data_IF_031615895999
#
_entry.id   IF_031615895999
#
_cell.length_a   1.000
_cell.length_b   1.000
_cell.length_c   1.000
_cell.angle_alpha   90.00
_cell.angle_beta   90.00
_cell.angle_gamma   90.00
#
_symmetry.space_group_name_H-M   'P 1'
#
loop_
_entity.id
_entity.type
_entity.pdbx_description
1 polymer ?
#
# COMPACT_ATOMS: atom_id res chain seq x y z
N UNK A 1 -3.25 19.91 13.11
CA UNK A 1 -2.46 19.52 13.02
C UNK A 1 -2.19 20.77 11.36
N UNK A 2 -1.31 21.48 11.22
CA UNK A 2 -1.53 22.42 10.03
C UNK A 2 -0.22 21.82 9.30
N UNK A 3 -0.37 20.96 8.15
CA UNK A 3 0.44 19.84 7.28
C UNK A 3 0.97 20.94 6.15
N UNK A 4 1.88 20.79 5.08
CA UNK A 4 2.64 21.06 4.58
C UNK A 4 2.10 20.54 3.48
N UNK A 5 1.33 21.18 1.92
CA UNK A 5 0.81 20.51 1.09
C UNK A 5 1.83 19.48 0.43
N UNK A 6 2.77 19.18 0.69
CA UNK A 6 3.88 18.00 0.18
C UNK A 6 3.74 17.01 1.16
N UNK A 7 3.14 17.23 2.70
CA UNK A 7 2.55 16.14 3.84
C UNK A 7 1.49 15.48 3.92
N UNK A 8 0.27 16.03 3.15
CA UNK A 8 -0.92 16.39 2.89
C UNK A 8 -0.78 14.85 1.52
N UNK A 9 -0.14 15.31 0.73
CA UNK A 9 0.23 14.29 -0.32
C UNK A 9 0.63 13.14 -0.11
N UNK A 10 1.11 12.71 0.75
CA UNK A 10 1.99 11.98 1.69
C UNK A 10 0.86 10.98 2.57
N UNK A 11 0.13 11.55 3.02
CA UNK A 11 -1.41 10.92 3.58
C UNK A 11 -2.62 10.66 2.94
N UNK A 12 -2.75 11.04 1.60
CA UNK A 12 -3.65 10.70 0.97
C UNK A 12 -3.07 9.86 0.17
N UNK A 13 -1.85 9.68 -0.52
CA UNK A 13 -1.13 8.51 -1.37
C UNK A 13 -0.97 7.44 -0.10
N UNK A 14 -0.71 7.39 1.10
CA UNK A 14 -0.66 6.32 1.97
C UNK A 14 -2.14 5.85 1.82
N UNK A 15 -3.28 6.70 2.39
CA UNK A 15 -4.70 6.06 1.85
C UNK A 15 -5.33 4.86 1.11
N UNK A 16 -4.97 5.54 -0.35
CA UNK A 16 -5.43 5.23 -1.54
C UNK A 16 -4.56 3.98 -1.93
N UNK A 17 -2.98 3.95 -1.35
CA UNK A 17 -2.28 2.73 -1.54
C UNK A 17 -2.85 1.53 -0.88
N UNK A 18 -2.40 1.59 0.98
CA UNK A 18 -3.61 0.91 1.02
C UNK A 18 -4.77 0.25 0.82
N UNK A 19 -5.88 0.94 0.70
CA UNK A 19 -7.31 0.54 0.52
C UNK A 19 -6.96 -0.24 -1.14
N UNK A 20 -6.01 0.42 -2.16
CA UNK A 20 -5.72 -0.47 -2.82
C UNK A 20 -5.23 -1.76 -2.89
N UNK A 21 -3.83 -2.42 -1.52
CA UNK A 21 -3.88 -3.14 -1.46
C UNK A 21 -4.23 -4.01 -0.31
N UNK A 22 -5.42 -3.47 0.11
CA UNK A 22 -6.36 -4.26 0.95
C UNK A 22 -7.54 -5.23 -0.22
N UNK A 23 -7.48 -4.19 -1.18
CA UNK A 23 -8.56 -5.21 -2.35
C UNK A 23 -7.85 -5.92 -2.99
N UNK A 24 -6.41 -6.01 -3.24
CA UNK A 24 -5.78 -6.78 -3.58
C UNK A 24 -5.39 -8.16 -3.01
N UNK A 25 -4.95 -8.32 -1.65
CA UNK A 25 -5.32 -9.25 -0.44
C UNK A 25 -6.49 -9.69 -0.95
N UNK A 26 -7.41 -8.75 -1.11
CA UNK A 26 -8.75 -9.76 -0.67
C UNK A 26 -8.97 -10.46 -2.18
N UNK A 27 -8.78 -10.01 -3.24
CA UNK A 27 -8.94 -10.89 -4.48
C UNK A 27 -7.74 -12.25 -4.47
N UNK A 28 -6.19 -12.01 -4.14
CA UNK A 28 -5.53 -13.16 -3.67
C UNK A 28 -6.14 -14.07 -2.88
N UNK A 29 -6.96 -14.03 -1.62
CA UNK A 29 -7.94 -14.27 -1.01
C UNK A 29 -9.19 -15.35 -1.13
N UNK A 30 -9.54 -14.89 -2.45
CA UNK A 30 -10.71 -15.41 -2.55
C UNK A 30 -10.56 -16.79 -3.76
N UNK A 31 -11.31 -17.06 -4.19
CA UNK A 31 -11.79 -18.76 -4.66
C UNK A 31 -10.98 -18.20 -6.42
N UNK A 32 -11.36 -17.46 -6.93
CA UNK A 32 -10.48 -17.05 -8.56
C UNK A 32 -9.35 -17.12 -8.23
N UNK A 33 -8.48 -16.85 -7.30
CA UNK A 33 -6.89 -17.11 -7.63
C UNK A 33 -6.51 -18.51 -7.53
N UNK A 34 -7.24 -19.37 -7.42
CA UNK A 34 -7.05 -20.89 -7.75
C UNK A 34 -7.03 -21.19 -9.25
N UNK A 35 -7.86 -20.56 -9.76
CA UNK A 35 -7.90 -20.73 -11.19
C UNK A 35 -7.36 -19.87 -12.16
N UNK A 36 -6.54 -19.15 -11.52
CA UNK A 36 -5.63 -17.93 -12.74
C UNK A 36 -4.44 -18.92 -12.87
N UNK A 37 -4.41 -18.54 -14.39
CA UNK A 37 -2.49 -18.95 -14.83
C UNK A 37 -1.51 -18.70 -13.54
N UNK A 38 -0.67 -19.32 -13.77
CA UNK A 38 0.63 -19.02 -12.49
C UNK A 38 1.17 -17.95 -12.63
N UNK A 39 1.59 -17.60 -13.97
CA UNK A 39 2.46 -16.82 -14.32
C UNK A 39 1.76 -15.12 -13.92
N UNK A 40 0.27 -15.40 -14.12
CA UNK A 40 -0.84 -14.08 -13.22
C UNK A 40 -0.49 -14.20 -11.99
N UNK A 41 -0.73 -15.27 -11.09
CA UNK A 41 -0.76 -15.35 -9.68
C UNK A 41 0.64 -14.73 -9.23
N UNK A 42 1.57 -15.29 -9.95
CA UNK A 42 3.27 -14.39 -9.71
C UNK A 42 3.37 -12.94 -10.19
N UNK A 43 3.03 -12.34 -10.98
CA UNK A 43 2.90 -11.08 -11.14
C UNK A 43 1.95 -10.20 -9.74
N UNK A 44 0.33 -11.09 -9.80
CA UNK A 44 0.20 -10.34 -8.34
C UNK A 44 0.53 -10.14 -6.96
N UNK A 45 1.22 -11.48 -6.66
CA UNK A 45 2.29 -11.55 -5.83
C UNK A 45 3.07 -10.32 -5.88
N UNK A 46 3.93 -10.17 -6.60
CA UNK A 46 5.20 -8.79 -7.16
C UNK A 46 4.54 -7.73 -6.88
N UNK A 47 3.23 -7.25 -7.49
CA UNK A 47 1.91 -6.43 -7.07
C UNK A 47 2.17 -6.04 -5.78
N UNK A 48 2.06 -6.74 -5.23
CA UNK A 48 1.23 -7.19 -3.93
C UNK A 48 2.45 -6.26 -2.94
N UNK A 49 3.49 -7.20 -3.28
CA UNK A 49 4.93 -6.93 -2.40
C UNK A 49 5.78 -5.58 -2.85
N UNK A 50 5.53 -5.32 -4.19
CA UNK A 50 5.91 -3.41 -4.21
C UNK A 50 5.21 -3.01 -3.55
N UNK A 51 3.42 -3.03 -3.44
CA UNK A 51 2.74 -2.14 -2.80
C UNK A 51 2.99 -2.03 -1.69
N UNK A 52 3.17 -3.46 -1.15
CA UNK A 52 3.58 -3.23 0.19
C UNK A 52 4.65 -2.58 1.52
N UNK A 53 6.02 -2.68 0.03
CA UNK A 53 7.21 -1.82 0.67
C UNK A 53 7.14 -0.25 0.11
N UNK A 54 6.18 -0.26 -0.83
CA UNK A 54 5.80 0.96 -0.78
C UNK A 54 5.15 2.06 0.16
N UNK A 55 3.96 1.20 0.33
CA UNK A 55 3.33 1.50 1.71
C UNK A 55 4.15 1.85 3.22
N UNK A 56 5.10 0.88 3.61
CA UNK A 56 6.17 0.96 4.08
C UNK A 56 6.95 2.02 4.88
N UNK A 57 7.75 2.90 2.77
CA UNK A 57 8.17 3.70 2.60
C UNK A 57 6.96 5.38 3.01
N UNK A 58 6.00 5.29 2.53
CA UNK A 58 5.10 6.04 3.12
C UNK A 58 4.49 6.48 4.77
N UNK A 59 4.16 5.31 5.51
CA UNK A 59 3.84 5.62 7.30
C UNK A 59 5.68 6.02 7.29
N UNK A 60 6.54 5.44 7.26
CA UNK A 60 7.65 6.24 7.63
C UNK A 60 8.11 7.37 6.91
N UNK A 61 7.55 7.66 6.26
CA UNK A 61 7.47 9.98 5.91
C UNK A 61 6.43 9.99 6.31
N UNK A 62 5.21 9.38 6.74
CA UNK A 62 4.07 10.29 7.72
C UNK A 62 4.64 10.26 9.11
N UNK A 63 5.21 9.26 9.79
CA UNK A 63 5.65 8.73 10.50
C UNK A 63 6.88 10.44 11.19
N UNK A 64 7.12 11.20 10.32
CA UNK A 64 8.03 11.87 10.43
C UNK A 64 7.60 13.40 10.81
N UNK A 65 6.31 13.72 10.25
CA UNK A 65 5.17 15.19 10.82
C UNK A 65 3.77 14.80 11.60
N UNK A 66 3.64 12.84 11.43
CA UNK A 66 2.33 12.95 12.83
C UNK A 66 3.14 12.65 13.85
N UNK A 67 4.16 12.11 14.16
CA UNK A 67 4.65 11.66 15.51
C UNK A 67 6.41 12.50 15.63
N UNK A 68 6.79 13.32 15.79
CA UNK A 68 7.90 13.70 15.64
C UNK A 68 8.81 12.89 17.08
N UNK A 69 9.14 11.84 16.39
CA UNK A 69 10.07 11.80 17.36
C UNK A 69 10.93 12.59 18.10
N UNK A 70 11.52 12.36 19.53
CA UNK A 70 12.29 13.97 19.95
C UNK A 70 13.14 13.84 19.30
#
# INVERSE_FOLDING_TARGET
MNLQPHEERVLVERGELAENLDRLNAFIEGEVWHKMPEADRDLLIEQRNHMTAYLGVLQRRAARFLCPSK
#
